data_IF_203353143773
#
_entry.id   IF_203353143773
#
_cell.length_a   1.000
_cell.length_b   1.000
_cell.length_c   1.000
_cell.angle_alpha   90.00
_cell.angle_beta   90.00
_cell.angle_gamma   90.00
#
_symmetry.space_group_name_H-M   'P 1'
#
loop_
_entity.id
_entity.type
_entity.pdbx_description
1 polymer ?
#
# COMPACT_ATOMS: atom_id res chain seq x y z
N UNK A 1 3.54 -21.72 0.62
CA UNK A 1 2.21 -21.25 1.32
C UNK A 1 1.81 -20.79 2.08
N UNK A 2 2.35 -18.96 2.12
CA UNK A 2 2.04 -18.32 3.22
C UNK A 2 1.85 -16.60 2.24
N UNK A 3 0.34 -16.86 2.59
CA UNK A 3 -0.53 -15.18 2.36
C UNK A 3 -0.09 -13.80 3.65
N UNK A 4 1.14 -13.42 2.68
CA UNK A 4 1.34 -11.89 3.74
C UNK A 4 0.86 -10.92 2.83
N UNK A 5 1.08 -11.08 1.50
CA UNK A 5 1.20 -9.61 0.31
C UNK A 5 -0.28 -9.41 0.35
N UNK A 6 -1.25 -9.36 1.23
CA UNK A 6 -2.68 -8.95 1.17
C UNK A 6 -2.94 -8.23 2.26
N UNK A 7 -2.77 -8.37 3.47
CA UNK A 7 -3.02 -7.32 4.70
C UNK A 7 -3.49 -6.16 4.59
N UNK A 8 -1.57 -6.32 4.18
CA UNK A 8 -1.47 -4.35 3.80
C UNK A 8 -2.25 -3.76 3.03
N UNK A 9 -2.18 -4.47 1.88
CA UNK A 9 -2.62 -3.34 0.76
C UNK A 9 -4.52 -3.77 0.98
N UNK A 10 -4.41 -4.89 1.85
CA UNK A 10 -6.04 -4.43 1.79
C UNK A 10 -6.41 -3.61 3.38
N UNK A 11 -5.66 -3.21 3.97
CA UNK A 11 -6.00 -2.35 5.16
C UNK A 11 -5.93 -0.83 4.76
N UNK A 12 -4.87 -0.28 3.23
CA UNK A 12 -4.60 0.59 2.65
C UNK A 12 -5.92 1.07 1.62
N UNK A 13 -6.88 0.12 1.18
CA UNK A 13 -8.10 -0.16 0.19
C UNK A 13 -9.31 -0.20 1.71
N UNK A 14 -9.11 -0.66 2.86
CA UNK A 14 -10.32 -0.09 3.66
C UNK A 14 -10.24 1.23 4.05
N UNK A 15 -9.01 1.80 4.72
CA UNK A 15 -8.86 3.16 4.61
C UNK A 15 -9.39 4.04 3.67
N UNK A 16 -8.96 3.80 2.07
CA UNK A 16 -9.33 4.41 1.24
C UNK A 16 -10.95 4.58 0.73
N UNK A 17 -11.69 3.01 1.48
CA UNK A 17 -12.78 2.94 1.29
C UNK A 17 -13.47 4.06 2.75
N UNK A 18 -13.16 4.12 3.52
CA UNK A 18 -13.09 4.69 4.71
C UNK A 18 -13.66 6.87 4.31
N UNK A 19 -12.77 6.99 3.18
CA UNK A 19 -12.41 8.72 2.94
C UNK A 19 -11.90 9.80 3.90
N UNK A 20 -11.28 8.78 4.55
CA UNK A 20 -10.32 9.41 5.05
C UNK A 20 -9.27 9.25 5.35
N UNK A 21 -8.61 11.12 4.90
CA UNK A 21 -7.63 11.47 4.12
C UNK A 21 -6.39 11.60 4.70
N UNK A 22 -6.06 11.55 6.27
CA UNK A 22 -5.28 11.65 7.60
C UNK A 22 -5.11 9.98 7.36
N UNK A 23 -5.49 9.28 7.32
CA UNK A 23 -5.60 8.16 8.04
C UNK A 23 -5.01 6.88 6.94
N UNK A 24 -5.65 7.42 5.64
CA UNK A 24 -4.88 7.15 4.46
C UNK A 24 -3.39 6.97 4.34
N UNK A 25 -3.10 9.17 4.74
CA UNK A 25 -1.61 9.26 4.14
C UNK A 25 -0.80 8.42 5.17
N UNK A 26 -1.24 8.28 6.57
CA UNK A 26 -0.33 7.29 7.31
C UNK A 26 -0.61 5.80 7.32
N UNK A 27 -1.70 5.43 6.37
CA UNK A 27 -1.28 4.02 5.87
C UNK A 27 -0.50 3.88 4.67
N UNK A 28 -0.72 4.87 4.12
CA UNK A 28 0.22 4.56 2.90
C UNK A 28 1.60 4.43 3.38
N UNK A 29 2.57 5.50 4.18
CA UNK A 29 3.22 5.42 4.32
C UNK A 29 4.04 3.97 5.14
N UNK A 30 3.35 3.36 6.47
CA UNK A 30 3.68 2.18 6.43
C UNK A 30 3.49 1.38 5.96
N UNK A 31 2.82 0.72 4.56
CA UNK A 31 2.60 -0.08 3.67
C UNK A 31 3.89 0.19 2.75
N UNK A 32 4.33 1.06 2.25
CA UNK A 32 5.21 1.67 1.90
C UNK A 32 6.65 1.18 2.33
N UNK A 33 6.72 1.35 3.80
CA UNK A 33 8.30 0.57 4.49
C UNK A 33 7.99 -0.96 4.35
N UNK A 34 6.53 -1.44 4.67
CA UNK A 34 6.52 -2.62 4.43
C UNK A 34 6.92 -3.97 3.49
N UNK A 35 6.35 -2.75 2.32
CA UNK A 35 6.50 -3.76 0.68
C UNK A 35 7.96 -3.33 0.12
N UNK A 36 8.50 -2.62 1.33
CA UNK A 36 10.07 -2.33 0.38
C UNK A 36 11.27 -3.42 1.28
N UNK A 37 10.82 -3.64 2.63
CA UNK A 37 11.09 -4.69 3.91
C UNK A 37 10.77 -6.09 2.98
N UNK A 38 9.75 -6.20 2.46
CA UNK A 38 9.40 -7.32 1.87
C UNK A 38 10.21 -7.98 0.57
N UNK A 39 10.06 -6.09 0.07
CA UNK A 39 11.11 -6.41 -1.17
C UNK A 39 12.58 -7.26 -0.99
N UNK A 40 13.17 -6.74 -0.04
CA UNK A 40 15.01 -6.27 0.30
C UNK A 40 14.44 -8.05 0.78
N UNK A 41 13.62 -8.55 1.43
CA UNK A 41 13.59 -10.30 1.90
C UNK A 41 13.51 -11.06 1.15
N UNK A 42 13.46 -10.89 -0.63
CA UNK A 42 13.09 -11.91 -1.85
C UNK A 42 11.91 -12.08 -1.51
N UNK A 43 10.69 -11.77 -0.81
CA UNK A 43 9.60 -12.23 -0.41
C UNK A 43 8.56 -11.62 -2.44
N UNK A 44 9.05 -10.39 -2.29
CA UNK A 44 8.49 -9.95 -3.79
C UNK A 44 9.52 -9.46 -4.43
N UNK A 45 9.10 -9.53 -5.96
CA UNK A 45 9.98 -8.74 -6.94
C UNK A 45 10.19 -7.46 -7.38
N UNK A 46 11.45 -6.63 -6.90
CA UNK A 46 10.94 -5.35 -6.66
C UNK A 46 10.21 -4.64 -7.43
N UNK A 47 10.05 -4.79 -8.66
CA UNK A 47 9.00 -4.40 -9.72
C UNK A 47 7.77 -4.62 -9.64
N UNK A 48 7.52 -5.67 -8.53
CA UNK A 48 6.16 -5.84 -8.13
C UNK A 48 5.60 -5.32 -7.10
N UNK A 49 6.94 -5.28 -6.43
CA UNK A 49 6.79 -4.18 -4.84
C UNK A 49 6.47 -2.75 -5.31
N UNK A 50 6.86 -1.75 -6.28
CA UNK A 50 6.79 -0.52 -7.08
C UNK A 50 5.56 -0.61 -7.57
N UNK A 51 5.20 -1.27 -8.30
CA UNK A 51 3.94 -1.05 -9.03
C UNK A 51 2.76 -1.33 -7.95
N UNK A 52 2.53 -1.93 -7.30
CA UNK A 52 2.17 -2.42 -5.56
C UNK A 52 2.23 -0.51 -5.40
N UNK A 53 2.81 -0.23 -4.72
CA UNK A 53 3.07 1.03 -3.94
C UNK A 53 2.29 1.75 -4.86
N UNK A 54 3.06 2.37 -6.15
CA UNK A 54 2.39 3.51 -7.74
C UNK A 54 0.75 3.35 -7.44
N UNK A 55 -0.10 2.45 -7.40
CA UNK A 55 -1.08 2.12 -7.41
C UNK A 55 -2.29 2.09 -6.22
N UNK A 56 -1.21 2.26 -5.05
CA UNK A 56 -1.92 2.79 -3.61
C UNK A 56 -1.81 4.35 -3.78
N UNK A 57 -0.54 4.73 -3.98
CA UNK A 57 -0.41 6.04 -3.92
C UNK A 57 -1.46 7.18 -5.37
N UNK A 58 -1.79 6.56 -6.22
CA UNK A 58 -2.34 6.57 -7.03
C UNK A 58 -4.10 6.68 -6.51
N UNK A 59 -4.44 6.11 -5.58
CA UNK A 59 -5.82 5.80 -5.30
C UNK A 59 -5.97 6.89 -3.91
N UNK A 60 -4.86 6.97 -3.50
CA UNK A 60 -4.86 7.99 -2.28
C UNK A 60 -5.15 9.66 -2.84
N UNK A 61 -4.19 9.98 -3.42
CA UNK A 61 -4.10 10.93 -4.09
C UNK A 61 -5.14 11.01 -5.06
N UNK A 62 -6.63 10.25 -5.71
CA UNK A 62 -7.65 10.14 -5.76
C UNK A 62 -8.69 10.80 -4.83
N UNK A 63 -8.36 10.16 -4.02
CA UNK A 63 -9.38 10.47 -2.95
C UNK A 63 -9.10 12.36 -2.26
N UNK A 64 -7.73 12.35 -2.46
CA UNK A 64 -7.40 14.53 -2.07
C UNK A 64 -7.82 14.93 -3.02
N UNK A 65 -7.98 14.46 -4.67
CA UNK A 65 -8.25 15.64 -5.52
C UNK A 65 -9.84 15.74 -5.06
N UNK A 66 -10.50 15.12 -4.77
CA UNK A 66 -12.20 15.01 -4.67
C UNK A 66 -12.78 16.25 -3.87
#
# INVERSE_FOLDING_TARGET
>A
MLVLSSTFVKRVRVAIEAKNTGDAAAALKLAIVEIDQASTKGVVHPKAASRTISRLSAQVHALSKA
#
